data_IF_463075605626
#
_entry.id   IF_463075605626
#
_cell.length_a   1.000
_cell.length_b   1.000
_cell.length_c   1.000
_cell.angle_alpha   90.00
_cell.angle_beta   90.00
_cell.angle_gamma   90.00
#
_symmetry.space_group_name_H-M   'P 1'
#
loop_
_entity.id
_entity.type
_entity.pdbx_description
1 polymer ?
#
# COMPACT_ATOMS: atom_id res chain seq x y z
N UNK A 1 7.22 13.35 10.37
CA UNK A 1 6.86 11.93 10.17
C UNK A 1 6.19 12.09 8.83
N UNK A 2 5.99 11.47 8.26
CA UNK A 2 4.82 11.65 7.04
C UNK A 2 3.84 11.55 7.37
N UNK A 3 2.40 11.71 6.94
CA UNK A 3 0.92 11.28 7.39
C UNK A 3 0.51 10.33 6.65
N UNK A 4 1.38 9.54 5.94
CA UNK A 4 1.03 8.51 4.98
C UNK A 4 1.34 7.18 6.15
N UNK A 5 2.41 7.59 6.90
CA UNK A 5 2.85 6.58 8.10
C UNK A 5 2.05 6.02 8.50
N UNK A 6 1.58 4.60 8.99
CA UNK A 6 0.73 3.93 9.31
C UNK A 6 0.10 2.42 9.08
N UNK A 7 -0.74 1.95 10.02
CA UNK A 7 -1.09 0.35 9.50
C UNK A 7 -2.37 0.92 9.39
N UNK A 8 -2.92 0.00 8.01
CA UNK A 8 -3.85 0.37 7.42
C UNK A 8 -4.63 -1.74 7.51
N UNK A 9 -5.82 -2.01 7.48
CA UNK A 9 -6.36 -3.37 7.40
C UNK A 9 -7.39 -3.29 6.61
N UNK A 10 -7.46 -4.60 5.46
CA UNK A 10 -8.37 -4.51 4.73
C UNK A 10 -9.62 -5.82 5.88
N UNK A 11 -10.26 -4.66 5.99
CA UNK A 11 -12.12 -5.48 6.57
C UNK A 11 -12.30 -6.26 5.51
N UNK A 12 -12.70 -7.35 4.95
CA UNK A 12 -13.06 -8.77 6.21
C UNK A 12 -12.07 -9.65 6.13
N UNK A 13 -10.50 -9.53 5.87
CA UNK A 13 -9.32 -10.43 6.09
C UNK A 13 -8.28 -9.81 7.22
N UNK A 14 -7.85 -10.58 7.33
CA UNK A 14 -6.42 -9.82 8.30
C UNK A 14 -5.48 -9.38 7.24
N UNK A 15 -4.90 -9.62 5.90
CA UNK A 15 -4.54 -8.61 5.47
C UNK A 15 -3.99 -7.22 5.91
N UNK A 16 -3.03 -6.80 6.52
CA UNK A 16 -2.37 -5.78 6.32
C UNK A 16 -1.63 -4.87 5.84
N UNK A 17 -0.97 -3.59 5.67
CA UNK A 17 -0.39 -3.03 5.42
C UNK A 17 -0.20 -1.93 6.19
N UNK A 18 1.32 -2.03 6.77
CA UNK A 18 1.86 -1.04 7.51
C UNK A 18 3.11 -0.03 6.44
N UNK A 19 2.98 0.78 6.97
CA UNK A 19 3.80 2.17 6.11
C UNK A 19 5.07 2.24 6.93
N UNK A 20 5.66 3.00 6.28
CA UNK A 20 6.66 3.25 7.39
C UNK A 20 8.05 4.53 6.84
N UNK A 21 8.31 5.12 7.48
CA UNK A 21 9.88 5.95 6.39
C UNK A 21 9.15 6.45 5.92
N UNK A 22 8.23 7.30 5.30
CA UNK A 22 7.35 8.07 4.46
C UNK A 22 8.29 9.25 4.75
N UNK A 23 8.30 9.62 3.37
CA UNK A 23 9.12 10.43 2.64
C UNK A 23 8.34 11.90 2.24
N UNK A 24 7.56 12.73 2.57
CA UNK A 24 6.95 13.91 1.97
C UNK A 24 7.70 14.65 0.83
N UNK A 25 9.25 14.38 0.73
CA UNK A 25 10.28 15.12 0.06
C UNK A 25 10.24 14.56 -1.63
N UNK A 26 10.03 13.55 -1.42
CA UNK A 26 10.49 12.37 -2.42
C UNK A 26 9.25 11.87 -3.00
N UNK A 27 8.20 11.56 -2.04
CA UNK A 27 7.54 11.12 -2.02
C UNK A 27 7.49 8.91 -1.96
N UNK A 28 8.39 8.67 -1.47
CA UNK A 28 9.21 7.41 -0.98
C UNK A 28 8.87 6.71 0.14
N UNK A 29 8.52 5.96 0.29
CA UNK A 29 8.01 4.60 1.82
C UNK A 29 8.83 3.78 1.42
N UNK A 30 8.93 2.71 2.72
CA UNK A 30 9.23 1.34 3.08
C UNK A 30 7.81 1.10 3.69
N UNK A 31 7.76 -0.52 3.94
CA UNK A 31 6.86 -1.16 4.93
C UNK A 31 7.03 -2.84 4.91
N UNK A 32 5.54 -3.52 5.16
CA UNK A 32 5.28 -3.95 5.17
C UNK A 32 3.42 -4.66 4.53
N UNK A 33 3.70 -5.53 3.99
CA UNK A 33 2.22 -6.28 3.62
C UNK A 33 1.91 -7.38 4.26
N UNK A 34 1.54 -7.81 5.26
CA UNK A 34 1.21 -9.06 5.75
C UNK A 34 -0.44 -9.68 5.23
N UNK A 35 -0.46 -11.07 4.82
CA UNK A 35 -1.18 -11.37 4.05
C UNK A 35 -0.95 -12.93 4.97
N UNK A 36 -2.63 -13.04 5.28
CA UNK A 36 -2.69 -14.54 6.24
C UNK A 36 -1.99 -14.64 7.38
N UNK A 37 -1.17 -13.64 8.15
CA UNK A 37 0.14 -13.65 9.02
C UNK A 37 1.24 -13.70 8.49
N UNK A 38 1.23 -14.13 7.11
CA UNK A 38 2.75 -13.49 6.50
C UNK A 38 2.96 -12.78 6.40
N UNK A 39 4.35 -12.03 6.48
CA UNK A 39 4.68 -10.34 6.45
C UNK A 39 5.61 -10.43 5.26
N UNK A 40 5.40 -9.70 4.39
CA UNK A 40 6.12 -9.26 2.98
C UNK A 40 6.62 -7.82 2.86
N UNK A 41 8.15 -7.72 3.05
CA UNK A 41 8.71 -6.65 2.92
C UNK A 41 8.09 -5.63 2.04
N UNK A 42 8.18 -4.01 1.86
CA UNK A 42 8.10 -3.31 0.81
C UNK A 42 9.46 -2.26 1.47
N UNK A 43 10.52 -2.97 0.22
CA UNK A 43 11.80 -2.20 0.04
C UNK A 43 11.91 -0.86 -0.41
N UNK A 44 10.58 -0.36 -1.16
CA UNK A 44 10.06 0.83 -1.57
C UNK A 44 9.00 0.84 -2.30
N UNK A 45 8.41 1.76 -1.88
CA UNK A 45 7.19 2.40 -2.31
C UNK A 45 7.14 4.05 -3.25
N UNK A 46 6.29 4.25 -3.51
CA UNK A 46 5.67 5.84 -4.29
C UNK A 46 4.71 5.99 -3.60
N UNK A 47 4.60 7.10 -3.50
CA UNK A 47 2.86 8.19 -3.33
C UNK A 47 3.59 9.52 -3.93
N UNK A 48 2.31 10.40 -4.32
CA UNK A 48 2.75 11.17 -4.88
C UNK A 48 1.13 12.17 -4.58
N UNK A 49 1.68 13.16 -4.15
CA UNK A 49 0.88 14.06 -3.41
C UNK A 49 0.52 15.55 -4.47
N UNK A 50 -0.25 16.23 -4.73
CA UNK A 50 -0.84 17.24 -5.22
C UNK A 50 -0.53 19.08 -4.53
N UNK A 51 0.74 19.16 -5.24
CA UNK A 51 0.79 20.12 -4.63
C UNK A 51 0.13 21.40 -4.72
N UNK A 52 0.12 22.40 -3.79
CA UNK A 52 -0.88 23.52 -3.92
C UNK A 52 -2.59 22.64 -3.22
N UNK A 53 -2.40 21.91 -2.84
CA UNK A 53 -3.95 21.49 -2.71
C UNK A 53 -4.22 20.97 -1.65
N UNK A 54 -5.21 21.27 -0.15
CA UNK A 54 -5.07 20.74 0.82
C UNK A 54 -5.90 19.40 0.69
N UNK A 55 -6.67 19.18 -0.45
CA UNK A 55 -7.86 17.43 -0.47
C UNK A 55 -7.65 17.40 -1.98
N UNK A 56 -8.03 15.86 -1.67
CA UNK A 56 -8.15 15.25 -3.65
C UNK A 56 -7.35 13.94 -3.34
N UNK A 57 -7.21 13.48 -4.18
CA UNK A 57 -7.04 11.69 -4.67
C UNK A 57 -5.19 12.02 -4.55
N UNK A 58 -4.77 10.62 -3.58
CA UNK A 58 -3.51 10.55 -3.90
C UNK A 58 -3.05 9.37 -4.21
N UNK A 59 -2.32 9.36 -5.64
CA UNK A 59 -1.77 7.80 -5.70
C UNK A 59 -0.91 7.00 -5.00
N UNK A 60 -0.63 5.97 -4.41
CA UNK A 60 0.26 5.11 -3.96
C UNK A 60 0.64 4.01 -4.71
N UNK A 61 1.81 3.30 -5.01
CA UNK A 61 2.41 2.48 -5.57
C UNK A 61 3.42 1.59 -4.82
N UNK A 62 3.46 0.49 -5.32
CA UNK A 62 4.55 -0.46 -4.47
C UNK A 62 4.71 -1.71 -5.17
N UNK A 63 5.68 -2.96 -4.81
CA UNK A 63 5.64 -3.85 -5.26
C UNK A 63 6.35 -4.74 -3.59
N UNK A 64 6.04 -5.98 -4.08
CA UNK A 64 6.39 -6.73 -2.96
C UNK A 64 6.67 -8.45 -3.31
N UNK A 65 7.55 -9.08 -2.96
CA UNK A 65 7.91 -10.13 -3.26
C UNK A 65 7.44 -11.80 -2.39
N UNK A 66 6.45 -12.40 -2.24
CA UNK A 66 6.38 -13.16 -0.92
C UNK A 66 7.39 -14.35 -1.19
N UNK A 67 6.97 -15.24 -0.18
CA UNK A 67 8.13 -16.40 -0.26
C UNK A 67 8.18 -17.64 -1.18
N UNK A 68 7.00 -18.01 -1.60
CA UNK A 68 7.04 -18.51 -2.53
C UNK A 68 7.74 -18.18 -4.22
N UNK A 69 7.66 -17.22 -4.30
CA UNK A 69 8.45 -16.55 -5.29
C UNK A 69 6.97 -15.19 -6.40
N UNK A 70 5.79 -15.46 -5.76
CA UNK A 70 5.00 -15.19 -6.58
C UNK A 70 5.16 -13.36 -6.29
N UNK A 71 5.57 -12.34 -7.70
CA UNK A 71 5.25 -11.04 -7.40
C UNK A 71 3.85 -10.53 -6.95
N UNK A 72 3.87 -9.28 -6.22
CA UNK A 72 2.73 -8.65 -6.07
C UNK A 72 3.07 -7.21 -6.34
N UNK A 73 2.23 -6.69 -7.23
CA UNK A 73 2.49 -5.24 -7.48
C UNK A 73 0.98 -4.23 -6.95
N UNK A 74 0.86 -3.48 -6.40
CA UNK A 74 -0.03 -2.38 -6.07
C UNK A 74 -0.38 -1.36 -6.41
N UNK A 75 -1.59 -0.76 -6.73
CA UNK A 75 -1.68 0.66 -7.02
C UNK A 75 -3.07 1.32 -5.94
N UNK A 76 -2.75 2.10 -5.08
CA UNK A 76 -3.67 2.34 -4.50
C UNK A 76 -4.42 3.78 -4.15
N UNK A 77 -5.29 4.06 -4.17
CA UNK A 77 -5.59 5.52 -4.30
C UNK A 77 -6.46 5.93 -2.54
N UNK A 78 -5.40 7.36 -1.99
CA UNK A 78 -6.54 7.49 -0.79
C UNK A 78 -7.27 8.91 -1.37
N UNK A 79 -8.52 8.98 -1.32
CA UNK A 79 -9.60 9.97 -1.66
C UNK A 79 -9.66 11.45 -1.06
N UNK A 80 -8.60 11.27 0.55
CA UNK A 80 -8.11 12.02 0.79
C UNK A 80 -6.82 12.12 1.47
N UNK A 81 -6.33 13.35 1.39
CA UNK A 81 -5.15 13.81 1.55
C UNK A 81 -4.32 13.07 3.29
N UNK A 82 -5.06 12.77 4.20
CA UNK A 82 -5.38 12.48 5.46
C UNK A 82 -5.24 10.76 5.55
N UNK A 83 -5.36 9.98 4.12
CA UNK A 83 -5.13 8.56 3.77
C UNK A 83 -5.91 8.01 5.21
N UNK A 84 -6.98 8.48 5.49
CA UNK A 84 -7.85 7.09 6.62
C UNK A 84 -8.25 6.12 5.65
N UNK A 85 -8.14 6.43 4.84
CA UNK A 85 -8.66 5.15 4.01
C UNK A 85 -8.01 4.83 2.54
N UNK A 86 -7.37 3.42 1.87
CA UNK A 86 -6.68 3.64 0.80
C UNK A 86 -7.73 2.39 -0.54
N UNK A 87 -8.19 2.65 -1.38
CA UNK A 87 -8.52 2.13 -2.27
C UNK A 87 -7.77 1.58 -2.84
N UNK A 88 -7.64 0.26 -3.35
CA UNK A 88 -6.14 -0.28 -3.76
C UNK A 88 -7.11 -1.53 -5.07
N UNK A 89 -6.46 -1.59 -5.99
CA UNK A 89 -5.90 -2.76 -6.79
C UNK A 89 -4.32 -3.27 -7.21
N UNK A 90 -4.25 -4.52 -6.56
CA UNK A 90 -3.21 -5.18 -6.58
C UNK A 90 -3.01 -6.31 -7.96
N UNK A 91 -2.23 -6.95 -8.50
CA UNK A 91 -1.84 -7.90 -9.32
C UNK A 91 -0.82 -8.98 -8.65
N UNK A 92 -1.04 -10.15 -8.40
CA UNK A 92 -0.47 -11.18 -8.47
C UNK A 92 0.38 -12.08 -9.26
N UNK A 93 1.50 -11.95 -9.77
CA UNK A 93 2.22 -13.06 -11.06
C UNK A 93 2.85 -14.23 -10.18
N UNK A 94 2.59 -15.30 -10.96
CA UNK A 94 3.35 -16.18 -10.55
C UNK A 94 4.13 -16.66 -11.10
N UNK A 95 5.19 -17.80 -10.67
CA UNK A 95 6.58 -17.98 -11.69
C UNK A 95 6.60 -18.41 -12.60
N UNK A 96 5.20 -18.66 -13.70
CA UNK A 96 4.82 -18.56 -14.95
C UNK A 96 4.47 -17.84 -15.48
N UNK A 97 4.19 -16.43 -15.16
CA UNK A 97 3.62 -15.22 -15.39
C UNK A 97 2.21 -15.04 -15.70
N UNK A 98 1.23 -15.89 -14.87
CA UNK A 98 -0.42 -15.79 -14.60
C UNK A 98 -0.28 -14.81 -13.98
N UNK A 99 -1.37 -14.00 -13.94
CA UNK A 99 -1.44 -12.67 -13.07
C UNK A 99 -2.73 -13.15 -12.94
N UNK A 100 -3.46 -12.87 -11.77
CA UNK A 100 -4.82 -12.34 -10.91
C UNK A 100 -4.35 -11.18 -10.77
N UNK A 101 -6.17 -10.52 -9.97
CA UNK A 101 -6.73 -9.38 -10.15
C UNK A 101 -6.83 -9.11 -8.50
N UNK A 102 -6.60 -8.41 -7.65
CA UNK A 102 -7.03 -8.09 -6.22
C UNK A 102 -7.70 -7.01 -6.34
N UNK A 103 -8.96 -6.79 -5.66
CA UNK A 103 -9.41 -5.43 -5.19
C UNK A 103 -9.29 -5.47 -3.66
N UNK A 104 -8.90 -4.75 -3.03
CA UNK A 104 -8.93 -4.30 -1.50
C UNK A 104 -9.31 -3.26 -1.28
N UNK A 105 -10.31 -2.37 -0.23
CA UNK A 105 -9.97 -1.56 1.07
C UNK A 105 -9.37 -1.62 1.92
N UNK A 106 -8.55 -0.78 2.18
CA UNK A 106 -7.38 -0.64 3.52
C UNK A 106 -8.24 0.65 3.95
N UNK A 107 -8.60 0.77 5.62
CA UNK A 107 -8.83 1.79 6.48
C UNK A 107 -7.93 1.64 7.89
N UNK A 108 -7.03 2.67 7.96
CA UNK A 108 -6.40 3.45 8.42
C UNK A 108 -6.29 2.90 10.16
N UNK A 109 -5.70 2.30 10.78
CA UNK A 109 -6.07 1.84 12.42
C UNK A 109 -5.32 2.89 13.26
N UNK A 110 -6.25 3.43 13.97
CA UNK A 110 -5.89 4.78 15.32
C UNK A 110 -4.71 5.42 15.21
N UNK A 111 -5.34 6.73 15.02
CA UNK A 111 -4.21 7.18 15.47
C UNK A 111 -3.60 7.82 16.82
#
# INVERSE_FOLDING_TARGET
MSTINGVYRHEPSDTTLTLTEGDDCTGSFTGTLSVSGTDYPITFGNFHFRHGFSTGPVAISFNTLTADGTAQAWVMFSPDQAYTRLRAMGSAADMMGNTGLNGLEFIRQNR
#
